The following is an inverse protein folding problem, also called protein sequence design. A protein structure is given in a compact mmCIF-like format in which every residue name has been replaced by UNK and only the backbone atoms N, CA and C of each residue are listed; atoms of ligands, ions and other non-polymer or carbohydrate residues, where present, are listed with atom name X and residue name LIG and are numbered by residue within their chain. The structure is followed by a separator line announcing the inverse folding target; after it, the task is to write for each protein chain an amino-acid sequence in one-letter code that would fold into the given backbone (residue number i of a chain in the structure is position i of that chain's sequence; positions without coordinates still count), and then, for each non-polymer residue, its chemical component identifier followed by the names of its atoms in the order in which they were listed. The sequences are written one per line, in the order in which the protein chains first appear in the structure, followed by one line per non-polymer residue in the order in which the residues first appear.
data_IF_796944956131
#
_entry.id   IF_796944956131
#
_cell.length_a   1.000
_cell.length_b   1.000
_cell.length_c   1.000
_cell.angle_alpha   90.00
_cell.angle_beta   90.00
_cell.angle_gamma   90.00
#
_symmetry.space_group_name_H-M   'P 1'
#
loop_
_entity.id
_entity.type
_entity.pdbx_description
1 polymer ?
#
# COMPACT_ATOMS: atom_id res chain seq x y z
N UNK A 1 17.62 -11.33 30.52
CA UNK A 1 17.07 -11.83 28.71
C UNK A 1 16.27 -10.97 28.51
N UNK A 2 15.73 -10.05 27.57
CA UNK A 2 14.48 -9.51 27.10
C UNK A 2 14.03 -10.78 26.17
N UNK A 3 12.81 -11.00 25.87
CA UNK A 3 12.07 -11.34 24.65
C UNK A 3 11.88 -10.46 23.71
N UNK A 4 12.25 -11.13 22.75
CA UNK A 4 12.42 -10.27 21.63
C UNK A 4 11.10 -9.73 21.25
N UNK A 5 10.34 -8.88 21.68
CA UNK A 5 8.72 -8.20 21.22
C UNK A 5 9.21 -7.90 20.17
N UNK A 6 8.86 -8.66 18.67
CA UNK A 6 8.61 -8.03 17.33
C UNK A 6 7.21 -7.56 17.16
N UNK A 7 6.67 -6.68 17.86
CA UNK A 7 5.45 -5.87 18.11
C UNK A 7 5.59 -4.39 18.07
N UNK A 8 6.59 -3.45 17.36
CA UNK A 8 6.61 -2.62 16.82
C UNK A 8 6.80 -2.63 15.02
N UNK A 9 5.84 -3.49 15.04
CA UNK A 9 5.06 -3.57 13.42
C UNK A 9 3.99 -2.87 13.33
N UNK A 10 4.08 -1.48 13.23
CA UNK A 10 3.41 -0.15 12.91
C UNK A 10 1.93 -0.54 13.19
N UNK A 11 1.32 0.15 14.08
CA UNK A 11 -0.59 0.00 14.62
C UNK A 11 -0.98 1.20 13.55
N UNK A 12 -1.09 0.50 12.49
CA UNK A 12 -1.43 1.11 11.39
C UNK A 12 -2.62 1.01 11.91
N UNK A 13 -3.34 2.59 11.75
CA UNK A 13 -4.91 2.83 11.88
C UNK A 13 -5.35 2.97 10.86
N UNK A 14 -6.09 2.24 10.16
CA UNK A 14 -7.28 2.59 9.03
C UNK A 14 -7.72 3.97 8.43
N UNK A 15 -8.10 4.44 10.03
CA UNK A 15 -9.45 5.91 9.84
C UNK A 15 -8.09 6.82 9.33
N UNK A 16 -6.61 6.95 9.14
CA UNK A 16 -5.67 7.51 8.58
C UNK A 16 -5.14 7.42 7.47
N UNK A 17 -6.16 6.67 6.32
CA UNK A 17 -5.72 6.29 5.07
C UNK A 17 -7.13 6.59 4.35
N UNK A 18 -8.18 6.73 5.36
CA UNK A 18 -9.51 7.81 4.76
C UNK A 18 -8.96 8.29 3.46
N UNK A 19 -10.06 8.68 2.15
CA UNK A 19 -9.77 9.62 1.66
C UNK A 19 -11.37 10.24 1.84
N UNK A 20 -11.10 11.55 1.48
CA UNK A 20 -12.66 11.98 0.67
C UNK A 20 -12.81 12.07 -0.56
N UNK A 21 -14.27 11.34 -0.78
CA UNK A 21 -14.15 11.26 -1.49
C UNK A 21 -14.82 12.88 -2.29
N UNK A 22 -14.20 12.96 -3.83
CA UNK A 22 -14.45 14.90 -4.17
C UNK A 22 -15.98 14.74 -4.33
N UNK A 23 -16.95 13.56 -4.81
CA UNK A 23 -18.12 13.97 -5.38
C UNK A 23 -18.83 13.97 -4.17
N UNK A 24 -18.98 13.01 -3.62
CA UNK A 24 -20.25 12.43 -2.16
C UNK A 24 -19.53 13.48 -0.63
N UNK A 25 -18.56 13.66 -0.70
CA UNK A 25 -17.62 13.87 0.26
C UNK A 25 -17.63 13.20 1.36
N UNK A 26 -17.83 11.74 1.33
CA UNK A 26 -17.56 10.99 2.70
C UNK A 26 -15.94 10.64 2.64
N UNK A 27 -16.31 10.04 3.68
CA UNK A 27 -14.76 9.14 3.73
C UNK A 27 -14.51 8.23 3.15
N UNK A 28 -14.11 7.62 2.73
CA UNK A 28 -14.06 5.78 2.08
C UNK A 28 -12.16 5.68 2.52
N UNK A 29 -11.98 4.40 2.13
CA UNK A 29 -10.86 3.27 2.09
C UNK A 29 -10.05 4.14 0.92
N UNK A 30 -9.16 3.96 0.51
CA UNK A 30 -8.43 4.47 -1.15
C UNK A 30 -8.41 3.20 -1.94
N UNK A 31 -8.69 3.24 -3.04
CA UNK A 31 -8.46 2.37 -4.41
C UNK A 31 -7.04 1.92 -4.25
N UNK A 32 -6.72 0.77 -4.50
CA UNK A 32 -5.27 0.22 -4.60
C UNK A 32 -4.48 1.43 -5.43
N UNK A 33 -4.41 1.82 -6.42
CA UNK A 33 -3.56 3.03 -6.94
C UNK A 33 -3.53 4.45 -6.06
N UNK A 34 -4.76 4.82 -5.62
CA UNK A 34 -4.61 5.85 -4.01
C UNK A 34 -3.60 5.59 -3.12
N UNK A 35 -3.77 4.06 -2.98
CA UNK A 35 -2.91 3.80 -1.68
C UNK A 35 -1.67 4.12 -1.93
N UNK A 36 -1.08 3.15 -3.27
CA UNK A 36 0.40 3.32 -3.42
C UNK A 36 0.94 4.81 -4.07
N UNK A 37 0.24 5.59 -3.93
CA UNK A 37 0.47 7.23 -4.17
C UNK A 37 0.50 7.34 -2.66
N UNK A 38 -0.34 7.30 -1.81
CA UNK A 38 0.18 7.91 -0.32
C UNK A 38 1.28 7.05 0.36
N UNK A 39 1.47 5.80 -0.22
CA UNK A 39 2.67 5.02 0.35
C UNK A 39 3.88 5.49 0.04
N UNK A 40 3.96 5.58 -1.21
CA UNK A 40 5.00 6.63 -1.89
C UNK A 40 5.49 8.26 -1.55
N UNK A 41 4.24 8.57 -1.03
CA UNK A 41 4.55 9.98 -0.84
C UNK A 41 4.85 10.12 0.65
N UNK A 42 4.85 8.91 1.37
CA UNK A 42 5.09 8.81 3.01
C UNK A 42 6.49 8.26 2.82
N UNK A 43 7.64 9.11 3.60
CA UNK A 43 9.04 8.79 3.64
C UNK A 43 9.67 7.38 4.52
N UNK A 44 8.70 7.50 5.46
CA UNK A 44 8.51 6.23 6.52
C UNK A 44 8.42 5.09 5.85
N UNK A 45 7.86 4.59 4.55
CA UNK A 45 8.13 3.56 3.93
C UNK A 45 8.97 3.55 2.75
N UNK A 46 9.86 4.52 2.61
CA UNK A 46 10.75 3.85 1.82
C UNK A 46 11.41 2.98 1.27
N UNK A 47 11.39 1.65 2.54
CA UNK A 47 11.99 0.57 2.55
C UNK A 47 10.95 -0.57 1.83
N UNK A 48 9.30 -0.34 1.92
CA UNK A 48 8.95 -0.86 0.84
C UNK A 48 8.28 -0.82 -0.49
N UNK A 49 8.28 0.69 -1.09
CA UNK A 49 8.47 1.00 -2.36
C UNK A 49 8.72 2.17 -2.26
N UNK A 50 9.61 3.04 -3.71
CA UNK A 50 9.99 3.95 -3.81
C UNK A 50 9.67 4.85 -5.37
N UNK A 51 9.69 6.19 -5.58
CA UNK A 51 9.51 6.15 -6.77
C UNK A 51 10.93 5.82 -7.22
N UNK A 52 10.86 5.58 -8.68
CA UNK A 52 11.83 5.75 -9.54
C UNK A 52 11.99 7.21 -10.43
N UNK A 53 11.06 7.72 -11.15
CA UNK A 53 10.68 8.40 -11.36
C UNK A 53 9.26 8.98 -11.09
N UNK A 54 8.88 10.35 -10.11
CA UNK A 54 7.88 10.32 -9.71
C UNK A 54 6.99 11.25 -10.83
N UNK A 55 7.45 11.72 -12.14
CA UNK A 55 6.70 12.36 -12.84
C UNK A 55 6.14 11.48 -13.73
N UNK A 56 6.90 10.42 -14.24
CA UNK A 56 6.29 9.24 -15.27
C UNK A 56 5.39 8.20 -14.42
N UNK A 57 5.34 8.25 -12.94
CA UNK A 57 4.61 7.35 -12.12
C UNK A 57 5.31 6.10 -11.85
N UNK A 58 6.85 6.10 -12.49
CA UNK A 58 7.77 4.62 -12.44
C UNK A 58 8.25 4.85 -10.84
N UNK A 59 7.55 3.27 -10.31
CA UNK A 59 8.29 3.23 -8.85
C UNK A 59 9.15 1.90 -9.02
N UNK A 60 9.33 1.21 -7.90
CA UNK A 60 10.10 -0.04 -7.34
C UNK A 60 9.23 -0.45 -6.03
N UNK A 61 9.09 -1.50 -6.06
CA UNK A 61 8.65 -2.35 -5.03
C UNK A 61 9.58 -3.08 -4.45
N UNK A 62 10.51 -2.92 -3.24
CA UNK A 62 11.32 -3.52 -2.67
C UNK A 62 10.58 -4.61 -1.80
N UNK A 63 9.44 -4.48 -1.12
CA UNK A 63 9.37 -5.49 0.11
C UNK A 63 7.85 -5.68 -0.16
N UNK A 64 7.27 -6.67 -1.60
CA UNK A 64 6.05 -6.79 -1.92
C UNK A 64 4.89 -7.57 -0.89
N UNK A 65 6.00 -8.25 0.20
CA UNK A 65 5.02 -8.67 1.35
C UNK A 65 4.20 -7.79 2.09
N UNK A 66 4.95 -6.53 2.60
CA UNK A 66 4.56 -6.08 3.42
C UNK A 66 3.70 -4.98 2.96
N UNK A 67 3.97 -4.53 1.89
CA UNK A 67 2.83 -3.85 0.78
C UNK A 67 1.18 -4.84 1.34
N UNK A 68 1.05 -5.76 1.06
CA UNK A 68 0.14 -7.09 0.63
C UNK A 68 -0.69 -6.54 2.13
N UNK A 69 0.34 -6.82 3.42
CA UNK A 69 -0.25 -6.97 4.72
C UNK A 69 -0.74 -5.71 5.04
N UNK A 70 0.04 -4.63 4.63
CA UNK A 70 -0.29 -2.82 4.68
C UNK A 70 -1.71 -2.71 4.03
N UNK A 71 -1.87 -3.22 3.05
CA UNK A 71 -3.33 -3.15 2.47
C UNK A 71 -4.39 -3.77 2.62
N UNK A 72 -4.09 -4.58 3.32
CA UNK A 72 -5.20 -5.97 3.80
C UNK A 72 -5.45 -4.74 5.26
N UNK A 73 -4.49 -4.79 6.52
CA UNK A 73 -5.33 -3.97 7.29
C UNK A 73 -5.90 -2.37 6.71
N UNK A 74 -5.95 -1.57 5.53
CA UNK A 74 -6.05 -0.13 5.23
C UNK A 74 -7.80 -0.34 4.81
N UNK A 75 -7.83 -1.75 4.67
CA UNK A 75 -9.06 -1.75 3.40
C UNK A 75 -9.95 -2.28 5.15
N UNK A 76 -9.41 -2.73 5.89
CA UNK A 76 -10.18 -3.91 7.10
C UNK A 76 -11.48 -4.82 6.68
N UNK A 77 -10.58 -5.35 5.49
CA UNK A 77 -11.51 -6.84 5.04
C UNK A 77 -10.60 -7.46 5.18
N UNK A 78 -10.30 -8.59 6.37
CA UNK A 78 -10.52 -10.35 6.60
C UNK A 78 -10.88 -10.77 4.97
N UNK A 79 -10.12 -10.35 3.92
CA UNK A 79 -10.07 -11.17 2.97
C UNK A 79 -10.20 -12.82 3.42
N UNK A 80 -11.13 -13.73 3.52
CA UNK A 80 -11.03 -15.15 3.68
C UNK A 80 -10.16 -15.80 2.61
N UNK A 81 -9.03 -15.11 2.14
CA UNK A 81 -8.08 -15.83 1.13
C UNK A 81 -6.57 -14.68 1.80
N UNK A 82 -5.22 -15.19 1.82
CA UNK A 82 -4.46 -14.84 2.05
C UNK A 82 -3.72 -13.33 0.76
N UNK A 83 -4.25 -12.14 1.23
CA UNK A 83 -3.74 -11.23 0.24
C UNK A 83 -2.51 -11.52 0.25
N UNK A 84 -1.94 -11.63 -0.64
CA UNK A 84 -0.33 -11.45 -1.26
C UNK A 84 -0.29 -10.70 -2.22
N UNK A 85 1.24 -10.85 -2.93
CA UNK A 85 1.23 -9.27 -3.82
C UNK A 85 1.04 -9.84 -4.95
N UNK A 86 0.66 -11.26 -5.46
CA UNK A 86 -0.07 -11.55 -6.69
C UNK A 86 -1.64 -11.15 -6.54
N UNK A 87 -2.21 -10.84 -5.73
CA UNK A 87 -3.94 -10.69 -5.81
C UNK A 87 -3.49 -8.49 -5.66
N UNK A 88 -2.47 -8.61 -5.46
CA UNK A 88 -2.67 -6.84 -5.26
C UNK A 88 -2.22 -6.82 -6.60
N UNK A 89 -1.27 -6.81 -7.17
CA UNK A 89 -0.69 -6.76 -8.42
C UNK A 89 -1.15 -6.88 -9.62
N UNK A 90 -2.02 -7.34 -9.65
CA UNK A 90 -3.77 -7.39 -10.76
C UNK A 90 -4.00 -6.21 -10.65
N UNK A 91 -4.62 -5.27 -10.07
CA UNK A 91 -4.45 -4.11 -10.57
C UNK A 91 -3.86 -2.96 -10.67
N UNK A 92 -2.49 -3.68 -11.38
CA UNK A 92 -1.47 -2.79 -11.24
C UNK A 92 -0.89 -3.35 -12.61
N UNK A 93 -1.16 -4.23 -13.20
CA UNK A 93 -0.99 -5.08 -14.13
C UNK A 93 -0.89 -3.85 -15.81
N UNK A 94 -1.48 -2.53 -15.67
CA UNK A 94 -1.38 -1.29 -16.07
C UNK A 94 -0.17 -0.57 -16.40
N UNK A 95 0.67 -1.13 -15.55
CA UNK A 95 1.83 0.38 -14.83
C UNK A 95 3.20 -0.63 -15.55
N UNK A 96 3.00 -1.96 -15.99
CA UNK A 96 4.51 -2.27 -15.87
C UNK A 96 4.32 -2.92 -17.51
N UNK A 97 3.80 -1.93 -17.93
CA UNK A 97 3.74 -2.78 -19.85
C UNK A 97 4.20 -1.32 -20.46
N UNK A 98 5.79 -0.91 -19.99
CA UNK A 98 6.69 -0.56 -20.69
C UNK A 98 7.89 -0.26 -20.49
N UNK A 99 8.99 -1.19 -20.76
CA UNK A 99 9.83 -1.62 -20.80
C UNK A 99 10.23 -2.39 -21.31
N UNK A 100 10.49 -2.75 -22.98
CA UNK A 100 11.03 -3.82 -23.43
C UNK A 100 11.25 -5.25 -23.28
#
# INVERSE_FOLDING_TARGET
MQPNDDSNEFSVNPKEWLIIDPTSRRRRAPRQNEFLYLLLDRPYYSSYLTWLNKNEGLFKIHAPEQVAKLWSKVKNRKTNGTMNYDKFARGLRFYYKSGS
#
